data_IF_145882330858
#
_entry.id   IF_145882330858
#
_cell.length_a   1.000
_cell.length_b   1.000
_cell.length_c   1.000
_cell.angle_alpha   90.00
_cell.angle_beta   90.00
_cell.angle_gamma   90.00
#
_symmetry.space_group_name_H-M   'P 1'
#
loop_
_entity.id
_entity.type
_entity.pdbx_description
1 polymer ?
#
# COMPACT_ATOMS: atom_id res chain seq x y z
N UNK A 1 -1.79 -5.15 14.18
CA UNK A 1 -1.97 -5.92 12.62
C UNK A 1 -2.10 -7.24 13.17
N UNK A 2 -2.96 -7.93 11.93
CA UNK A 2 -3.11 -9.04 12.39
C UNK A 2 -3.07 -9.70 10.75
N UNK A 3 -2.11 -11.07 10.21
CA UNK A 3 -2.04 -11.25 8.80
C UNK A 3 -3.12 -12.98 9.40
N UNK A 4 -3.89 -12.51 8.24
CA UNK A 4 -4.63 -14.41 8.59
C UNK A 4 -4.39 -14.93 6.74
N UNK A 5 -4.46 -16.07 6.33
CA UNK A 5 -3.92 -16.28 5.76
C UNK A 5 -5.63 -17.28 5.35
N UNK A 6 -6.41 -17.50 4.22
CA UNK A 6 -7.76 -17.45 3.77
C UNK A 6 -7.93 -18.56 2.64
N UNK A 7 -6.39 -19.29 2.02
CA UNK A 7 -6.42 -19.54 0.94
C UNK A 7 -6.52 -18.98 -0.48
N UNK A 8 -6.83 -17.64 -0.83
CA UNK A 8 -7.13 -16.76 -1.48
C UNK A 8 -5.77 -15.90 -1.82
N UNK A 9 -4.84 -16.02 -0.59
CA UNK A 9 -3.65 -15.26 -0.51
C UNK A 9 -3.75 -13.91 0.97
N UNK A 10 -2.43 -13.72 0.76
CA UNK A 10 -2.18 -13.19 2.34
C UNK A 10 -2.78 -11.87 2.59
N UNK A 11 -4.18 -11.86 3.58
CA UNK A 11 -5.12 -10.88 3.92
C UNK A 11 -4.51 -9.61 5.24
N UNK A 12 -3.91 -8.48 4.87
CA UNK A 12 -3.45 -7.56 5.36
C UNK A 12 -5.05 -6.75 6.20
N UNK A 13 -4.94 -5.88 7.41
CA UNK A 13 -5.54 -5.21 7.69
C UNK A 13 -4.80 -4.01 8.49
N UNK A 14 -5.00 -2.77 8.03
CA UNK A 14 -4.09 -1.61 8.00
C UNK A 14 -4.81 -1.45 9.49
N UNK A 15 -4.01 -0.70 10.61
CA UNK A 15 -4.24 -0.50 11.89
C UNK A 15 -3.31 0.75 12.16
N UNK A 16 -3.99 2.00 13.49
CA UNK A 16 -3.43 2.92 13.68
C UNK A 16 -1.94 2.86 13.62
N UNK A 17 -1.87 1.75 13.89
CA UNK A 17 0.22 2.07 13.97
C UNK A 17 0.93 1.30 12.57
N UNK A 18 0.13 1.74 11.37
CA UNK A 18 0.83 0.96 10.51
C UNK A 18 1.72 2.43 9.26
N UNK A 19 2.57 2.47 8.73
CA UNK A 19 3.10 3.41 7.93
C UNK A 19 3.69 2.54 6.83
N UNK A 20 3.70 3.72 5.79
CA UNK A 20 4.23 3.67 4.32
C UNK A 20 5.01 4.53 4.26
N UNK A 21 6.61 4.14 4.02
CA UNK A 21 7.61 5.17 3.47
C UNK A 21 8.46 4.36 1.97
N UNK A 22 8.81 5.46 1.49
CA UNK A 22 9.93 4.98 0.20
C UNK A 22 11.30 4.72 0.96
N UNK A 23 12.32 3.83 0.31
CA UNK A 23 13.51 3.55 0.66
C UNK A 23 14.52 4.10 0.01
N UNK A 24 15.19 4.56 -0.68
CA UNK A 24 16.26 4.48 -1.39
C UNK A 24 17.15 4.07 -0.82
N UNK A 25 17.52 3.12 -2.25
CA UNK A 25 18.48 1.55 -1.52
C UNK A 25 19.75 1.96 -2.23
N UNK A 26 19.77 2.84 -3.40
CA UNK A 26 21.13 3.60 -4.23
C UNK A 26 20.70 3.97 -5.54
N UNK A 27 21.86 4.66 -5.85
CA UNK A 27 21.37 5.32 -7.06
C UNK A 27 21.55 4.35 -8.63
N UNK A 28 22.16 2.85 -8.46
CA UNK A 28 22.00 2.16 -9.51
C UNK A 28 21.30 0.68 -9.82
N UNK A 29 21.09 0.04 -10.76
CA UNK A 29 20.01 -1.01 -11.07
C UNK A 29 20.59 -1.92 -9.90
N UNK A 30 21.32 -2.35 -9.37
CA UNK A 30 21.86 -3.25 -8.32
C UNK A 30 21.32 -3.05 -7.02
N UNK A 31 20.34 -1.54 -7.20
CA UNK A 31 20.02 -0.82 -5.52
C UNK A 31 18.84 0.01 -6.15
N UNK A 32 17.58 -0.22 -6.36
CA UNK A 32 16.50 0.23 -6.88
C UNK A 32 15.39 0.63 -5.21
N UNK A 33 14.81 1.73 -5.77
CA UNK A 33 14.52 2.43 -4.58
C UNK A 33 12.91 1.42 -3.92
N UNK A 34 12.41 1.27 -3.04
CA UNK A 34 11.81 -0.01 -2.37
C UNK A 34 10.64 1.18 -1.25
N UNK A 35 9.14 0.58 -1.61
CA UNK A 35 8.07 0.85 -1.25
C UNK A 35 7.96 0.27 -0.04
N UNK A 36 8.17 0.33 1.36
CA UNK A 36 8.18 -0.13 2.38
C UNK A 36 6.49 0.00 3.36
N UNK A 37 5.71 -1.09 3.49
CA UNK A 37 4.92 -0.66 4.39
C UNK A 37 4.77 -1.92 6.00
N UNK A 38 5.13 -1.19 6.74
CA UNK A 38 5.79 -1.51 8.15
C UNK A 38 4.10 -1.55 9.32
N UNK A 39 4.29 -2.64 9.59
CA UNK A 39 3.31 -2.62 10.84
C UNK A 39 3.51 -3.34 12.08
N UNK A 40 3.58 -3.16 13.36
CA UNK A 40 3.40 -4.15 14.81
C UNK A 40 4.37 -5.61 14.09
N UNK A 41 4.21 -6.77 13.70
CA UNK A 41 4.74 -7.53 13.72
C UNK A 41 5.63 -8.06 12.40
N UNK A 42 4.35 -7.19 10.81
CA UNK A 42 5.18 -7.82 9.23
C UNK A 42 5.62 -6.52 8.93
N UNK A 43 6.29 -6.45 7.90
CA UNK A 43 7.01 -5.69 7.24
C UNK A 43 6.64 -6.35 5.46
N UNK A 44 6.17 -5.18 4.57
CA UNK A 44 5.93 -5.79 3.04
C UNK A 44 6.71 -4.84 2.75
N UNK A 45 7.57 -5.40 1.48
CA UNK A 45 8.15 -4.27 0.77
C UNK A 45 8.15 -5.04 -0.96
N UNK A 46 8.18 -3.54 -1.35
CA UNK A 46 7.56 -3.67 -2.98
C UNK A 46 9.12 -3.26 -3.35
N UNK A 47 9.61 -4.47 -4.55
CA UNK A 47 10.79 -4.26 -5.00
C UNK A 47 10.57 -3.93 -6.93
N UNK A 48 10.56 -2.95 -6.98
CA UNK A 48 11.17 -3.56 -8.96
C UNK A 48 11.48 -3.93 -8.89
N UNK A 49 11.41 -4.83 -10.46
CA UNK A 49 12.28 -5.85 -10.93
C UNK A 49 13.62 -5.74 -11.57
N UNK A 50 15.00 -6.08 -11.38
CA UNK A 50 16.05 -6.12 -11.71
C UNK A 50 16.36 -5.43 -13.07
N UNK A 51 15.20 -6.11 -13.99
CA UNK A 51 15.50 -5.17 -15.74
C UNK A 51 14.66 -4.00 -15.37
N UNK A 52 15.10 -3.09 -15.49
CA UNK A 52 15.25 -1.31 -15.73
C UNK A 52 14.41 -0.95 -16.63
N UNK A 53 14.17 -1.93 -18.05
CA UNK A 53 13.04 -1.50 -18.95
C UNK A 53 11.64 -1.26 -18.65
N UNK A 54 11.31 -2.41 -17.43
CA UNK A 54 9.84 -3.17 -16.83
C UNK A 54 9.79 -1.48 -16.09
N UNK A 55 11.00 -0.93 -15.46
CA UNK A 55 10.12 -0.04 -14.62
C UNK A 55 9.27 0.82 -14.47
N UNK A 56 9.37 1.64 -15.64
CA UNK A 56 8.22 2.50 -16.11
C UNK A 56 6.86 1.88 -16.27
N UNK A 57 6.60 0.14 -16.10
CA UNK A 57 5.16 -0.32 -15.87
C UNK A 57 5.50 -0.35 -14.04
N UNK A 58 6.10 -1.04 -13.53
CA UNK A 58 6.36 -0.13 -11.82
C UNK A 58 6.00 1.20 -11.50
N UNK A 59 6.05 1.76 -12.35
CA UNK A 59 5.51 2.96 -11.96
C UNK A 59 4.67 3.43 -12.10
N UNK A 60 3.51 3.12 -13.39
CA UNK A 60 2.57 2.80 -13.63
C UNK A 60 1.79 2.04 -12.64
N UNK A 61 1.85 1.19 -12.51
CA UNK A 61 1.28 0.35 -11.37
C UNK A 61 1.07 0.70 -10.09
N UNK A 62 1.99 1.54 -9.59
CA UNK A 62 2.33 2.13 -8.31
C UNK A 62 1.11 3.76 -8.47
N UNK A 63 1.32 4.29 -9.46
CA UNK A 63 0.30 5.34 -9.65
C UNK A 63 -0.90 4.63 -9.54
N UNK A 64 -1.45 4.07 -10.61
CA UNK A 64 -2.73 2.96 -10.14
C UNK A 64 -3.23 2.75 -8.50
N UNK A 65 -2.49 2.18 -8.17
CA UNK A 65 -2.45 1.37 -6.47
C UNK A 65 -2.38 3.11 -5.61
N UNK A 66 -2.06 3.95 -5.91
CA UNK A 66 -2.08 5.13 -5.12
C UNK A 66 -3.95 5.74 -5.95
N UNK A 67 -4.07 5.57 -7.13
CA UNK A 67 -5.81 6.23 -7.21
C UNK A 67 -6.38 5.19 -6.43
N UNK A 68 -6.44 4.11 -6.88
CA UNK A 68 -7.60 3.25 -5.73
C UNK A 68 -7.22 3.26 -4.65
N UNK A 69 -5.92 3.60 -3.90
CA UNK A 69 -6.35 3.74 -2.54
C UNK A 69 -7.33 5.23 -2.27
N UNK A 70 -6.81 5.96 -2.56
CA UNK A 70 -7.90 7.37 -2.39
C UNK A 70 -9.25 7.51 -2.80
N UNK A 71 -9.79 6.42 -3.76
CA UNK A 71 -11.13 6.07 -3.67
C UNK A 71 -11.12 5.07 -2.98
N UNK A 72 -10.23 4.28 -1.99
CA UNK A 72 -10.97 3.34 -0.86
C UNK A 72 -10.80 4.03 0.18
N UNK A 73 -10.59 4.85 0.40
CA UNK A 73 -10.25 5.92 1.66
C UNK A 73 -11.40 6.79 1.64
N UNK A 74 -11.53 7.53 0.66
CA UNK A 74 -12.93 7.91 0.06
C UNK A 74 -14.34 7.30 0.73
N UNK A 75 -14.27 6.23 0.01
CA UNK A 75 -15.44 5.65 0.13
C UNK A 75 -15.55 4.66 1.65
N UNK A 76 -14.56 5.54 2.57
CA UNK A 76 -14.49 5.08 3.85
C UNK A 76 -14.49 5.94 4.76
N UNK A 77 -14.58 7.03 4.21
CA UNK A 77 -14.91 8.27 5.00
C UNK A 77 -16.38 8.66 4.94
N UNK A 78 -16.69 8.70 3.52
CA UNK A 78 -18.36 8.82 3.15
C UNK A 78 -18.83 7.79 3.86
N UNK A 79 -18.52 6.32 3.91
CA UNK A 79 -19.39 5.05 5.21
C UNK A 79 -19.18 6.02 6.38
N UNK A 80 -18.18 6.32 6.71
CA UNK A 80 -17.95 6.79 8.55
C UNK A 80 -18.74 8.14 8.80
N UNK A 81 -19.13 8.95 7.79
CA UNK A 81 -19.58 10.13 7.70
C UNK A 81 -21.60 10.26 7.53
N UNK A 82 -21.79 9.04 7.18
CA UNK A 82 -23.25 9.18 6.51
C UNK A 82 -23.86 8.38 7.77
N UNK A 83 -23.33 8.15 8.83
CA UNK A 83 -23.76 8.05 10.56
C UNK A 83 -24.52 8.84 11.42
N UNK A 84 -24.04 10.22 10.95
CA UNK A 84 -24.37 11.07 11.92
C UNK A 84 -25.09 11.71 10.76
N UNK A 85 -26.14 11.65 10.08
CA UNK A 85 -26.82 11.75 9.49
C UNK A 85 -28.59 11.86 9.26
N UNK A 86 -28.51 10.59 9.78
CA UNK A 86 -29.97 10.17 10.78
C UNK A 86 -30.60 10.80 11.42
N UNK A 87 -30.20 11.73 12.31
CA UNK A 87 -30.95 12.55 13.43
C UNK A 87 -30.69 13.97 12.83
N UNK A 88 -32.31 14.41 12.73
CA UNK A 88 -32.20 15.75 12.21
C UNK A 88 -33.40 15.91 11.09
#
# INVERSE_FOLDING_TARGET
>A
MTATWDGLGLRWTVGAGTEVTVEETGTGASCPPVLVLAGGLCVVTLMPPEDQTAWTGCAAFLRRLRDHADELAALLEARAGGRDGEQG
#
